data_IF_995565568690
#
_entry.id   IF_995565568690
#
_cell.length_a   1.000
_cell.length_b   1.000
_cell.length_c   1.000
_cell.angle_alpha   90.00
_cell.angle_beta   90.00
_cell.angle_gamma   90.00
#
_symmetry.space_group_name_H-M   'P 1'
#
loop_
_entity.id
_entity.type
_entity.pdbx_description
1 polymer ?
2 non-polymer ?
3 non-polymer ?
4 non-polymer ?
5 non-polymer ?
6 non-polymer ?
7 water ?
#
# COMPACT_ATOMS: atom_id res chain seq x y z
N UNK A 1 -6.66 -0.38 17.19
CA UNK A 1 -6.28 0.53 16.06
C UNK A 1 -6.46 -0.17 14.72
N UNK A 2 -7.03 0.52 13.74
CA UNK A 2 -7.24 -0.10 12.41
C UNK A 2 -6.53 0.75 11.40
N UNK A 3 -5.70 0.11 10.57
CA UNK A 3 -4.96 0.84 9.53
C UNK A 3 -5.31 0.18 8.20
N UNK A 4 -5.77 0.99 7.23
CA UNK A 4 -6.15 0.54 5.87
C UNK A 4 -5.22 1.16 4.82
N UNK A 5 -4.83 0.36 3.82
CA UNK A 5 -4.11 0.84 2.64
C UNK A 5 -5.00 0.59 1.40
N UNK A 6 -5.03 1.54 0.47
CA UNK A 6 -5.87 1.38 -0.70
C UNK A 6 -5.30 2.10 -1.89
N UNK A 7 -5.04 1.35 -2.96
CA UNK A 7 -4.65 1.95 -4.25
C UNK A 7 -5.97 2.25 -4.95
N UNK A 8 -6.30 3.53 -5.05
CA UNK A 8 -7.61 3.99 -5.49
C UNK A 8 -7.69 4.18 -7.00
N UNK A 9 -6.56 4.06 -7.71
CA UNK A 9 -6.57 4.19 -9.18
C UNK A 9 -7.25 5.48 -9.66
N UNK A 10 -6.77 6.60 -9.13
CA UNK A 10 -7.29 7.98 -9.26
C UNK A 10 -8.21 8.38 -8.09
N UNK A 11 -7.76 9.32 -7.26
CA UNK A 11 -8.63 9.84 -6.20
C UNK A 11 -9.80 10.70 -6.71
N UNK A 12 -9.61 11.35 -7.86
CA UNK A 12 -10.72 12.07 -8.51
C UNK A 12 -11.87 11.10 -8.74
N UNK A 13 -11.57 9.94 -9.31
CA UNK A 13 -12.60 8.95 -9.59
C UNK A 13 -13.20 8.35 -8.31
N UNK A 14 -12.34 8.02 -7.37
CA UNK A 14 -12.74 7.19 -6.23
C UNK A 14 -13.18 7.96 -5.02
N UNK A 15 -13.11 9.29 -5.08
CA UNK A 15 -13.45 10.08 -3.88
C UNK A 15 -14.74 9.70 -3.16
N UNK A 16 -15.87 9.57 -3.88
CA UNK A 16 -17.10 9.19 -3.14
C UNK A 16 -16.94 7.89 -2.34
N UNK A 17 -16.22 6.92 -2.90
CA UNK A 17 -16.01 5.65 -2.21
C UNK A 17 -15.10 5.81 -1.01
N UNK A 18 -14.07 6.65 -1.15
CA UNK A 18 -13.19 6.98 -0.01
C UNK A 18 -14.01 7.63 1.11
N UNK A 19 -14.84 8.59 0.73
CA UNK A 19 -15.75 9.27 1.65
C UNK A 19 -16.67 8.26 2.35
N UNK A 20 -17.25 7.34 1.58
CA UNK A 20 -18.16 6.31 2.17
C UNK A 20 -17.43 5.37 3.13
N UNK A 21 -16.18 5.03 2.80
CA UNK A 21 -15.33 4.22 3.66
C UNK A 21 -14.92 4.91 4.97
N UNK A 22 -14.79 6.23 4.93
CA UNK A 22 -14.44 6.98 6.11
C UNK A 22 -15.68 7.21 6.99
N UNK A 23 -16.86 7.20 6.36
CA UNK A 23 -18.10 7.53 7.07
C UNK A 23 -18.69 6.37 7.87
N UNK A 24 -18.48 5.15 7.42
CA UNK A 24 -19.03 3.96 8.08
C UNK A 24 -17.93 2.98 8.56
N UNK A 25 -17.87 2.74 9.88
CA UNK A 25 -16.86 1.83 10.45
C UNK A 25 -15.42 2.19 10.02
N UNK A 26 -15.04 3.48 10.17
CA UNK A 26 -13.79 3.99 9.58
C UNK A 26 -12.54 3.37 10.19
N UNK A 27 -11.41 3.36 9.44
CA UNK A 27 -10.17 2.99 10.13
C UNK A 27 -9.68 4.19 10.92
N UNK A 28 -8.66 3.99 11.75
CA UNK A 28 -8.00 5.10 12.37
C UNK A 28 -7.06 5.84 11.42
N UNK A 29 -6.46 5.09 10.49
CA UNK A 29 -5.50 5.63 9.51
C UNK A 29 -5.81 4.96 8.19
N UNK A 30 -6.01 5.77 7.15
CA UNK A 30 -6.18 5.28 5.77
C UNK A 30 -5.05 5.85 4.93
N UNK A 31 -4.26 4.98 4.31
CA UNK A 31 -3.23 5.46 3.38
C UNK A 31 -3.64 5.09 1.95
N UNK A 32 -3.33 5.99 1.00
CA UNK A 32 -3.77 5.90 -0.38
C UNK A 32 -2.60 5.95 -1.33
N UNK A 33 -2.73 5.20 -2.42
CA UNK A 33 -1.80 5.24 -3.57
C UNK A 33 -2.58 5.52 -4.87
N UNK A 34 -1.85 6.03 -5.86
CA UNK A 34 -2.38 6.39 -7.17
C UNK A 34 -3.42 7.47 -7.03
N UNK A 35 -3.06 8.53 -6.30
CA UNK A 35 -3.93 9.72 -6.30
C UNK A 35 -4.18 10.19 -7.74
N UNK A 36 -3.13 10.16 -8.56
CA UNK A 36 -3.22 10.67 -9.94
C UNK A 36 -3.74 12.10 -10.00
N UNK A 37 -3.26 12.92 -9.07
CA UNK A 37 -3.71 14.30 -8.95
C UNK A 37 -2.51 15.08 -8.54
N UNK A 38 -2.32 16.23 -9.18
CA UNK A 38 -1.26 17.16 -8.76
C UNK A 38 -1.45 17.63 -7.32
N UNK A 39 -0.36 18.08 -6.70
CA UNK A 39 -0.39 18.49 -5.30
C UNK A 39 -1.60 19.39 -4.99
N UNK A 40 -1.79 20.46 -5.80
CA UNK A 40 -2.87 21.41 -5.51
C UNK A 40 -4.26 20.97 -5.99
N UNK A 41 -4.38 19.73 -6.50
CA UNK A 41 -5.68 19.20 -6.93
C UNK A 41 -6.24 18.12 -5.97
N UNK A 42 -5.47 17.79 -4.95
CA UNK A 42 -5.92 16.86 -3.91
C UNK A 42 -7.19 17.44 -3.29
N UNK A 43 -8.27 16.63 -3.13
CA UNK A 43 -9.51 17.13 -2.51
C UNK A 43 -9.42 17.29 -0.97
N UNK A 44 -8.49 18.13 -0.52
CA UNK A 44 -8.22 18.30 0.91
C UNK A 44 -9.49 18.79 1.66
N UNK A 45 -10.18 19.78 1.11
CA UNK A 45 -11.40 20.30 1.74
C UNK A 45 -12.46 19.21 1.92
N UNK A 46 -12.71 18.39 0.91
CA UNK A 46 -13.72 17.34 1.02
C UNK A 46 -13.47 16.37 2.18
N UNK A 47 -12.20 16.06 2.46
CA UNK A 47 -11.88 15.11 3.53
C UNK A 47 -11.71 15.80 4.88
N UNK A 48 -11.04 16.94 4.86
CA UNK A 48 -10.88 17.77 6.06
C UNK A 48 -12.23 18.17 6.65
N UNK A 49 -13.19 18.48 5.77
CA UNK A 49 -14.51 18.90 6.20
C UNK A 49 -15.28 17.75 6.80
N UNK A 50 -14.74 16.54 6.65
CA UNK A 50 -15.30 15.36 7.27
C UNK A 50 -14.62 15.06 8.61
N UNK A 51 -13.65 15.88 8.98
CA UNK A 51 -12.94 15.70 10.25
C UNK A 51 -11.65 14.91 10.15
N UNK A 52 -11.15 14.72 8.92
CA UNK A 52 -9.89 14.00 8.71
C UNK A 52 -8.72 14.90 8.40
N UNK A 53 -7.60 14.65 9.08
CA UNK A 53 -6.32 15.30 8.73
C UNK A 53 -5.66 14.56 7.56
N UNK A 54 -5.11 15.31 6.60
CA UNK A 54 -4.54 14.73 5.39
C UNK A 54 -3.16 15.27 5.16
N UNK A 55 -2.21 14.39 4.83
CA UNK A 55 -0.95 14.84 4.24
C UNK A 55 -0.75 14.07 2.95
N UNK A 56 -0.13 14.69 1.96
CA UNK A 56 -0.05 14.03 0.67
C UNK A 56 1.10 14.54 -0.17
N UNK A 57 1.36 13.80 -1.23
CA UNK A 57 2.45 14.10 -2.17
C UNK A 57 1.89 13.68 -3.49
N UNK A 58 1.55 14.66 -4.32
CA UNK A 58 0.95 14.40 -5.63
C UNK A 58 1.75 15.01 -6.79
N UNK A 59 1.50 14.50 -7.99
CA UNK A 59 2.07 15.06 -9.19
C UNK A 59 1.02 14.85 -10.25
N UNK A 60 1.13 15.58 -11.36
CA UNK A 60 0.17 15.42 -12.45
C UNK A 60 0.16 13.98 -12.95
N UNK A 61 -1.04 13.46 -13.22
CA UNK A 61 -1.25 12.24 -14.01
C UNK A 61 -0.91 10.91 -13.38
N UNK A 62 0.26 10.85 -12.71
CA UNK A 62 0.82 9.58 -12.27
C UNK A 62 0.96 9.53 -10.77
N UNK A 63 1.01 8.31 -10.24
CA UNK A 63 1.54 8.09 -8.88
C UNK A 63 0.70 8.86 -7.83
N UNK A 64 1.34 9.42 -6.81
CA UNK A 64 0.61 10.16 -5.74
C UNK A 64 0.27 9.26 -4.58
N UNK A 65 0.63 9.71 -3.36
CA UNK A 65 0.40 8.97 -2.12
C UNK A 65 -0.15 9.92 -1.02
N UNK A 66 -1.02 9.42 -0.16
CA UNK A 66 -1.58 10.27 0.89
C UNK A 66 -1.73 9.48 2.17
N UNK A 67 -1.72 10.18 3.32
CA UNK A 67 -2.04 9.59 4.63
C UNK A 67 -3.19 10.39 5.23
N UNK A 68 -4.25 9.70 5.61
CA UNK A 68 -5.47 10.36 6.07
C UNK A 68 -5.79 9.79 7.45
N UNK A 69 -5.99 10.65 8.45
CA UNK A 69 -6.13 10.14 9.81
C UNK A 69 -6.93 11.08 10.70
N UNK A 70 -7.58 10.55 11.72
CA UNK A 70 -8.28 11.48 12.62
C UNK A 70 -7.29 12.13 13.60
N UNK A 71 -6.16 11.46 13.84
CA UNK A 71 -5.01 12.09 14.52
C UNK A 71 -4.14 12.94 13.55
N UNK A 72 -3.58 14.03 14.04
CA UNK A 72 -2.72 14.89 13.23
C UNK A 72 -1.41 14.13 12.90
N UNK A 73 -1.08 13.98 11.60
CA UNK A 73 0.19 13.30 11.34
C UNK A 73 1.40 14.19 11.70
N UNK A 74 2.38 13.64 12.42
CA UNK A 74 3.58 14.39 12.82
C UNK A 74 4.82 13.97 12.02
N UNK A 75 5.81 14.88 12.02
CA UNK A 75 7.13 14.65 11.42
C UNK A 75 6.97 14.00 10.05
N UNK A 76 6.22 14.70 9.20
CA UNK A 76 5.93 14.24 7.83
C UNK A 76 7.22 14.23 7.02
N UNK A 77 7.43 13.14 6.26
CA UNK A 77 8.64 12.92 5.45
C UNK A 77 8.26 12.52 4.04
N UNK A 78 8.96 13.10 3.06
CA UNK A 78 8.66 12.87 1.64
C UNK A 78 9.82 12.22 0.97
N UNK A 79 9.53 11.19 0.19
CA UNK A 79 10.51 10.62 -0.74
C UNK A 79 11.53 9.75 -0.05
N UNK A 80 12.63 9.51 -0.78
CA UNK A 80 13.71 8.61 -0.33
C UNK A 80 15.07 9.31 -0.38
N UNK A 81 15.74 9.40 0.79
CA UNK A 81 17.09 10.04 0.84
C UNK A 81 18.14 9.46 -0.11
N UNK A 82 18.08 8.16 -0.37
CA UNK A 82 19.01 7.52 -1.29
C UNK A 82 18.61 7.71 -2.75
N UNK A 83 17.44 8.27 -3.01
CA UNK A 83 17.02 8.58 -4.37
C UNK A 83 16.36 9.96 -4.37
N UNK A 84 17.13 10.98 -3.94
CA UNK A 84 16.57 12.28 -3.52
C UNK A 84 15.97 13.11 -4.66
N UNK A 85 16.35 12.81 -5.89
CA UNK A 85 15.85 13.62 -6.99
C UNK A 85 14.92 12.86 -7.94
N UNK A 86 14.34 11.77 -7.47
CA UNK A 86 13.31 11.07 -8.23
C UNK A 86 12.03 11.94 -8.13
N UNK A 87 11.49 12.40 -9.29
CA UNK A 87 10.28 13.25 -9.23
C UNK A 87 8.98 12.46 -8.96
N UNK A 88 9.04 11.14 -9.05
CA UNK A 88 7.83 10.31 -8.91
C UNK A 88 7.35 10.24 -7.47
N UNK A 89 6.09 10.61 -7.27
CA UNK A 89 5.54 10.77 -5.92
C UNK A 89 5.07 9.42 -5.39
N UNK A 90 5.94 8.74 -4.63
CA UNK A 90 5.73 7.31 -4.27
C UNK A 90 5.85 6.95 -2.82
N UNK A 91 6.44 7.85 -2.01
CA UNK A 91 6.72 7.54 -0.58
C UNK A 91 6.36 8.76 0.29
N UNK A 92 5.48 8.53 1.25
CA UNK A 92 5.21 9.54 2.27
C UNK A 92 5.17 8.82 3.61
N UNK A 93 5.76 9.44 4.62
CA UNK A 93 5.74 8.85 5.97
C UNK A 93 5.31 9.88 6.99
N UNK A 94 4.75 9.43 8.10
CA UNK A 94 4.42 10.35 9.17
C UNK A 94 4.18 9.52 10.41
N UNK A 95 4.27 10.17 11.56
CA UNK A 95 4.05 9.52 12.85
C UNK A 95 2.64 9.93 13.28
N UNK A 96 1.78 8.92 13.43
CA UNK A 96 0.36 9.10 13.66
C UNK A 96 0.02 8.31 14.91
N UNK A 97 -0.45 8.99 15.96
CA UNK A 97 -0.75 8.28 17.23
C UNK A 97 0.41 7.40 17.70
N UNK A 98 1.62 7.93 17.60
CA UNK A 98 2.81 7.18 18.03
C UNK A 98 3.26 6.01 17.15
N UNK A 99 2.58 5.78 16.01
CA UNK A 99 3.00 4.73 15.08
C UNK A 99 3.64 5.41 13.86
N UNK A 100 4.82 4.95 13.47
CA UNK A 100 5.45 5.47 12.26
C UNK A 100 4.80 4.74 11.08
N UNK A 101 4.18 5.50 10.19
CA UNK A 101 3.47 4.95 9.05
C UNK A 101 4.27 5.32 7.80
N UNK A 102 4.75 4.33 7.07
CA UNK A 102 5.40 4.62 5.78
C UNK A 102 4.52 4.07 4.64
N UNK A 103 3.93 4.96 3.83
CA UNK A 103 3.04 4.58 2.74
C UNK A 103 3.82 4.58 1.42
N UNK A 104 3.74 3.49 0.67
CA UNK A 104 4.46 3.35 -0.58
C UNK A 104 3.52 3.01 -1.74
N UNK A 105 3.76 3.65 -2.87
CA UNK A 105 3.23 3.19 -4.13
C UNK A 105 4.46 2.73 -4.93
N UNK A 106 4.79 1.44 -4.87
CA UNK A 106 6.06 0.94 -5.37
C UNK A 106 6.03 0.86 -6.89
N UNK A 107 7.20 0.93 -7.47
CA UNK A 107 7.35 0.84 -8.93
C UNK A 107 6.72 -0.45 -9.50
N UNK A 108 5.82 -0.29 -10.46
CA UNK A 108 5.24 -1.42 -11.14
C UNK A 108 6.33 -2.29 -11.81
N UNK A 109 7.12 -1.67 -12.70
CA UNK A 109 8.23 -2.38 -13.33
C UNK A 109 7.95 -2.74 -14.78
N UNK A 110 6.68 -2.89 -15.10
CA UNK A 110 6.16 -3.11 -16.47
C UNK A 110 6.39 -4.51 -17.00
N UNK A 111 7.66 -4.89 -17.14
CA UNK A 111 8.07 -6.20 -17.71
C UNK A 111 9.52 -6.38 -17.29
N UNK A 112 9.96 -7.63 -17.16
CA UNK A 112 11.33 -7.87 -16.70
C UNK A 112 12.37 -7.31 -17.65
N UNK A 113 12.02 -7.13 -18.93
CA UNK A 113 12.98 -6.55 -19.91
C UNK A 113 12.78 -5.05 -20.16
N UNK A 114 11.90 -4.43 -19.35
CA UNK A 114 11.70 -2.97 -19.43
C UNK A 114 12.78 -2.22 -18.67
N UNK A 115 13.16 -1.03 -19.18
CA UNK A 115 14.00 -0.13 -18.41
C UNK A 115 13.36 0.25 -17.07
N UNK A 116 12.03 0.21 -17.01
CA UNK A 116 11.31 0.47 -15.74
C UNK A 116 11.57 -0.60 -14.69
N UNK A 117 12.00 -1.79 -15.10
CA UNK A 117 12.38 -2.84 -14.14
C UNK A 117 13.73 -2.53 -13.47
N UNK A 118 14.66 -1.87 -14.20
CA UNK A 118 15.90 -1.41 -13.57
C UNK A 118 15.58 -0.30 -12.56
N UNK A 119 14.66 0.60 -12.95
CA UNK A 119 14.14 1.63 -12.03
C UNK A 119 13.58 0.93 -10.80
N UNK A 120 12.72 -0.08 -10.99
CA UNK A 120 12.16 -0.81 -9.87
C UNK A 120 13.24 -1.31 -8.91
N UNK A 121 14.30 -1.92 -9.46
CA UNK A 121 15.39 -2.46 -8.64
C UNK A 121 16.04 -1.36 -7.82
N UNK A 122 16.37 -0.23 -8.46
CA UNK A 122 17.13 0.82 -7.75
C UNK A 122 16.23 1.47 -6.69
N UNK A 123 14.95 1.61 -7.03
CA UNK A 123 13.96 2.24 -6.17
C UNK A 123 13.75 1.37 -4.91
N UNK A 124 13.58 0.06 -5.09
CA UNK A 124 13.48 -0.82 -3.92
C UNK A 124 14.72 -0.81 -3.00
N UNK A 125 15.91 -0.70 -3.62
CA UNK A 125 17.16 -0.63 -2.86
C UNK A 125 17.11 0.63 -2.01
N UNK A 126 16.64 1.72 -2.61
CA UNK A 126 16.55 3.00 -1.89
C UNK A 126 15.49 2.92 -0.77
N UNK A 127 14.38 2.23 -1.05
CA UNK A 127 13.36 2.09 -0.02
C UNK A 127 13.91 1.30 1.18
N UNK A 128 14.60 0.21 0.90
CA UNK A 128 15.16 -0.64 1.96
C UNK A 128 16.04 0.18 2.92
N UNK A 129 16.85 1.04 2.35
CA UNK A 129 17.75 1.89 3.13
C UNK A 129 16.97 2.86 4.04
N UNK A 130 15.95 3.47 3.49
CA UNK A 130 15.15 4.42 4.27
C UNK A 130 14.43 3.70 5.40
N UNK A 131 13.77 2.60 5.05
CA UNK A 131 13.00 1.81 6.05
C UNK A 131 13.94 1.30 7.16
N UNK A 132 15.09 0.76 6.79
CA UNK A 132 16.09 0.29 7.79
C UNK A 132 16.44 1.40 8.84
N UNK A 133 16.66 2.61 8.33
CA UNK A 133 16.99 3.76 9.14
C UNK A 133 15.82 4.16 10.03
N UNK A 134 14.63 4.21 9.43
CA UNK A 134 13.42 4.58 10.17
C UNK A 134 13.16 3.61 11.31
N UNK A 135 13.39 2.32 11.07
CA UNK A 135 13.18 1.31 12.11
C UNK A 135 14.10 1.41 13.36
N UNK A 136 15.27 2.05 13.26
CA UNK A 136 16.14 2.25 14.44
C UNK A 136 15.52 3.20 15.48
N UNK A 137 14.47 3.91 15.11
CA UNK A 137 13.93 4.96 15.97
C UNK A 137 12.51 4.74 16.40
N UNK A 138 11.77 3.92 15.66
CA UNK A 138 10.34 3.72 15.92
C UNK A 138 10.04 2.26 16.13
N UNK A 139 9.77 1.89 17.38
CA UNK A 139 9.41 0.49 17.73
C UNK A 139 8.04 0.13 17.16
N UNK A 140 7.17 1.13 17.03
CA UNK A 140 5.90 0.84 16.38
C UNK A 140 6.03 1.40 14.95
N UNK A 141 6.17 0.51 13.97
CA UNK A 141 6.34 0.99 12.60
C UNK A 141 5.54 0.12 11.64
N UNK A 142 4.87 0.77 10.69
CA UNK A 142 4.08 0.06 9.66
C UNK A 142 4.50 0.53 8.29
N UNK A 143 4.99 -0.39 7.48
CA UNK A 143 5.32 -0.10 6.08
C UNK A 143 4.27 -0.77 5.21
N UNK A 144 3.46 0.03 4.51
CA UNK A 144 2.30 -0.55 3.79
C UNK A 144 2.03 0.14 2.49
N UNK A 145 1.28 -0.52 1.60
CA UNK A 145 0.99 0.08 0.32
C UNK A 145 0.90 -0.97 -0.77
N UNK A 146 1.02 -0.49 -2.01
CA UNK A 146 0.99 -1.35 -3.17
C UNK A 146 2.43 -1.60 -3.48
N UNK A 147 2.86 -2.85 -3.26
CA UNK A 147 4.25 -3.22 -3.44
C UNK A 147 4.48 -3.71 -4.86
N UNK A 148 3.40 -3.99 -5.60
CA UNK A 148 3.54 -4.52 -6.97
C UNK A 148 4.44 -5.74 -7.01
N UNK A 149 4.42 -6.51 -5.92
CA UNK A 149 5.14 -7.77 -5.81
C UNK A 149 4.23 -8.72 -5.03
N UNK A 150 4.09 -9.92 -5.62
CA UNK A 150 3.34 -11.03 -5.08
C UNK A 150 4.35 -11.99 -4.43
N UNK A 151 4.38 -12.03 -3.09
CA UNK A 151 5.50 -12.69 -2.40
C UNK A 151 5.78 -14.16 -2.71
N UNK A 152 4.75 -14.97 -2.96
CA UNK A 152 4.95 -16.42 -3.27
C UNK A 152 3.90 -16.87 -4.26
N UNK A 153 3.96 -18.12 -4.74
CA UNK A 153 2.99 -18.53 -5.79
C UNK A 153 1.52 -18.59 -5.34
N UNK A 154 1.25 -18.75 -4.04
CA UNK A 154 -0.12 -18.62 -3.54
C UNK A 154 -0.73 -17.23 -3.80
N UNK A 155 0.12 -16.26 -4.12
CA UNK A 155 -0.24 -14.84 -4.34
C UNK A 155 -0.41 -14.49 -5.81
N UNK A 156 -0.18 -15.45 -6.71
CA UNK A 156 -0.37 -15.25 -8.17
C UNK A 156 -1.31 -16.34 -8.69
N UNK A 157 -2.51 -15.97 -9.18
CA UNK A 157 -3.50 -16.97 -9.67
C UNK A 157 -2.84 -17.71 -10.84
N UNK A 158 -3.12 -18.98 -11.00
CA UNK A 158 -2.46 -19.71 -12.11
C UNK A 158 -0.92 -19.39 -12.19
N UNK A 159 -0.13 -19.75 -11.14
CA UNK A 159 1.27 -19.35 -11.04
C UNK A 159 2.17 -19.75 -12.20
N UNK A 160 1.84 -20.86 -12.87
CA UNK A 160 2.58 -21.25 -14.07
C UNK A 160 2.56 -20.17 -15.19
N UNK A 161 1.44 -19.44 -15.32
CA UNK A 161 1.34 -18.37 -16.33
C UNK A 161 2.21 -17.15 -16.00
N UNK A 162 2.56 -16.99 -14.72
CA UNK A 162 3.28 -15.83 -14.24
C UNK A 162 4.74 -16.18 -13.92
N UNK A 163 5.20 -17.36 -14.39
CA UNK A 163 6.54 -17.86 -14.03
C UNK A 163 7.63 -16.88 -14.51
N UNK A 164 8.33 -16.23 -13.58
CA UNK A 164 9.29 -15.17 -13.91
C UNK A 164 8.67 -14.09 -14.79
N UNK A 165 7.42 -13.73 -14.51
CA UNK A 165 6.79 -12.56 -15.13
C UNK A 165 6.61 -11.48 -14.08
N UNK A 166 6.35 -10.26 -14.55
CA UNK A 166 6.24 -9.08 -13.69
C UNK A 166 5.33 -9.41 -12.47
N UNK A 167 5.69 -8.87 -11.31
CA UNK A 167 5.02 -9.07 -10.03
C UNK A 167 5.35 -10.36 -9.31
N UNK A 168 5.60 -11.42 -10.07
CA UNK A 168 5.78 -12.77 -9.51
C UNK A 168 7.17 -13.40 -9.73
N UNK A 169 8.14 -12.60 -10.15
CA UNK A 169 9.50 -13.12 -10.41
C UNK A 169 10.29 -13.40 -9.14
N UNK A 170 11.22 -14.34 -9.26
CA UNK A 170 12.13 -14.68 -8.18
C UNK A 170 12.91 -13.46 -7.67
N UNK A 171 13.38 -12.63 -8.58
CA UNK A 171 14.15 -11.46 -8.13
C UNK A 171 13.27 -10.43 -7.39
N UNK A 172 12.08 -10.15 -7.90
CA UNK A 172 11.12 -9.27 -7.20
C UNK A 172 10.82 -9.84 -5.82
N UNK A 173 10.66 -11.16 -5.76
CA UNK A 173 10.39 -11.78 -4.45
C UNK A 173 11.57 -11.61 -3.49
N UNK A 174 12.78 -11.59 -4.04
CA UNK A 174 13.95 -11.25 -3.22
C UNK A 174 13.94 -9.82 -2.69
N UNK A 175 13.49 -8.86 -3.51
CA UNK A 175 13.36 -7.47 -3.05
C UNK A 175 12.34 -7.36 -1.92
N UNK A 176 11.25 -8.10 -2.02
CA UNK A 176 10.26 -8.13 -0.96
C UNK A 176 10.88 -8.77 0.30
N UNK A 177 11.62 -9.85 0.11
CA UNK A 177 12.30 -10.51 1.24
C UNK A 177 13.29 -9.55 1.90
N UNK A 178 13.95 -8.70 1.12
CA UNK A 178 14.90 -7.74 1.72
C UNK A 178 14.25 -6.77 2.71
N UNK A 179 12.98 -6.46 2.50
CA UNK A 179 12.21 -5.65 3.45
C UNK A 179 11.87 -6.44 4.72
N UNK A 180 11.32 -7.65 4.56
CA UNK A 180 11.09 -8.52 5.71
C UNK A 180 12.38 -8.71 6.57
N UNK A 181 13.51 -8.91 5.89
CA UNK A 181 14.85 -9.11 6.52
C UNK A 181 15.34 -7.91 7.38
N UNK A 182 14.72 -6.75 7.19
CA UNK A 182 14.93 -5.62 8.12
C UNK A 182 14.43 -5.89 9.54
N UNK A 183 13.53 -6.86 9.67
CA UNK A 183 12.87 -7.19 10.94
C UNK A 183 11.40 -6.78 10.92
N UNK A 184 10.75 -7.11 9.80
CA UNK A 184 9.34 -6.80 9.58
C UNK A 184 8.64 -8.10 9.22
N UNK A 185 7.34 -8.15 9.53
CA UNK A 185 6.48 -9.33 9.36
C UNK A 185 5.40 -9.00 8.33
N UNK A 186 5.22 -9.87 7.31
CA UNK A 186 4.10 -9.76 6.36
C UNK A 186 2.81 -10.04 7.17
N UNK A 187 2.10 -9.00 7.60
CA UNK A 187 1.00 -9.19 8.56
C UNK A 187 -0.08 -10.17 8.12
N UNK A 188 -0.50 -10.06 6.86
CA UNK A 188 -1.59 -10.94 6.38
C UNK A 188 -1.20 -12.43 6.57
N UNK A 189 0.05 -12.77 6.28
CA UNK A 189 0.49 -14.18 6.39
C UNK A 189 0.74 -14.64 7.83
N UNK A 190 0.97 -13.69 8.74
CA UNK A 190 0.97 -14.06 10.17
C UNK A 190 -0.43 -14.57 10.59
N UNK A 191 -1.48 -13.85 10.22
CA UNK A 191 -2.88 -14.18 10.55
C UNK A 191 -3.44 -15.35 9.72
N UNK A 192 -3.08 -15.38 8.43
CA UNK A 192 -3.66 -16.28 7.46
C UNK A 192 -2.52 -16.92 6.67
N UNK A 193 -1.84 -17.89 7.28
CA UNK A 193 -0.70 -18.52 6.65
C UNK A 193 -1.02 -19.25 5.34
N UNK A 194 -2.25 -19.75 5.16
CA UNK A 194 -2.64 -20.53 3.98
C UNK A 194 -3.79 -19.85 3.23
N UNK A 195 -3.86 -20.03 1.91
CA UNK A 195 -5.04 -19.61 1.14
C UNK A 195 -4.75 -18.37 0.32
N UNK A 196 -5.55 -18.19 -0.73
CA UNK A 196 -5.53 -16.99 -1.60
C UNK A 196 -6.17 -15.80 -0.89
N UNK A 197 -5.45 -14.68 -0.87
CA UNK A 197 -5.94 -13.39 -0.43
C UNK A 197 -5.56 -12.32 -1.43
N UNK A 198 -6.07 -12.44 -2.66
CA UNK A 198 -5.71 -11.45 -3.69
C UNK A 198 -6.23 -10.04 -3.40
N UNK A 199 -5.45 -9.02 -3.78
CA UNK A 199 -5.82 -7.63 -3.50
C UNK A 199 -5.98 -6.82 -4.78
N UNK A 200 -5.49 -7.35 -5.92
CA UNK A 200 -5.63 -6.71 -7.21
C UNK A 200 -6.25 -7.70 -8.18
N UNK A 201 -7.22 -7.24 -8.97
CA UNK A 201 -7.84 -8.06 -9.99
C UNK A 201 -7.93 -7.19 -11.25
N UNK A 202 -7.36 -7.66 -12.37
CA UNK A 202 -7.37 -6.90 -13.59
C UNK A 202 -8.83 -6.58 -13.99
N UNK A 203 -9.09 -5.34 -14.37
CA UNK A 203 -10.36 -5.01 -15.01
C UNK A 203 -10.58 -5.82 -16.28
N UNK A 204 -9.50 -6.09 -17.05
CA UNK A 204 -9.71 -6.81 -18.31
C UNK A 204 -10.07 -8.26 -18.06
N UNK A 205 -11.15 -8.72 -18.68
CA UNK A 205 -11.53 -10.13 -18.59
C UNK A 205 -12.38 -10.45 -17.37
N UNK A 206 -12.89 -9.42 -16.71
CA UNK A 206 -13.74 -9.58 -15.52
C UNK A 206 -13.04 -10.44 -14.46
N UNK A 207 -11.77 -10.20 -14.18
CA UNK A 207 -11.00 -11.12 -13.32
C UNK A 207 -11.52 -11.13 -11.88
N UNK A 208 -12.02 -9.99 -11.40
CA UNK A 208 -12.59 -9.97 -10.03
C UNK A 208 -13.76 -10.94 -9.96
N UNK A 209 -14.66 -10.87 -10.94
CA UNK A 209 -15.83 -11.78 -10.94
C UNK A 209 -15.44 -13.27 -11.03
N UNK A 210 -14.27 -13.53 -11.62
CA UNK A 210 -13.69 -14.89 -11.77
C UNK A 210 -12.80 -15.32 -10.58
N UNK A 211 -12.56 -14.39 -9.65
CA UNK A 211 -11.76 -14.65 -8.42
C UNK A 211 -10.24 -14.75 -8.72
N UNK A 212 -9.81 -14.15 -9.83
CA UNK A 212 -8.44 -14.33 -10.35
C UNK A 212 -7.62 -13.04 -10.17
N UNK A 213 -6.67 -13.07 -9.27
CA UNK A 213 -5.93 -11.85 -8.92
C UNK A 213 -4.52 -12.11 -8.38
N UNK A 214 -3.86 -11.03 -7.95
CA UNK A 214 -2.57 -11.07 -7.27
C UNK A 214 -2.70 -10.45 -5.86
N UNK A 215 -1.96 -11.00 -4.90
CA UNK A 215 -1.78 -10.31 -3.62
C UNK A 215 -0.53 -9.45 -3.68
N UNK A 216 -0.72 -8.16 -3.96
CA UNK A 216 0.40 -7.21 -4.10
C UNK A 216 0.32 -6.02 -3.17
N UNK A 217 -0.81 -5.87 -2.47
CA UNK A 217 -0.95 -4.84 -1.46
C UNK A 217 -0.76 -5.44 -0.07
N UNK A 218 0.21 -4.90 0.67
CA UNK A 218 0.67 -5.58 1.91
C UNK A 218 0.74 -4.63 3.07
N UNK A 219 0.81 -5.18 4.29
CA UNK A 219 1.01 -4.34 5.49
C UNK A 219 2.13 -5.00 6.28
N UNK A 220 3.30 -4.37 6.30
CA UNK A 220 4.49 -4.98 6.92
C UNK A 220 4.69 -4.27 8.26
N UNK A 221 4.85 -5.05 9.33
CA UNK A 221 4.81 -4.48 10.68
C UNK A 221 6.06 -4.82 11.53
N UNK A 222 6.46 -3.90 12.41
CA UNK A 222 7.53 -4.18 13.36
C UNK A 222 7.00 -5.17 14.42
N UNK A 223 7.92 -5.83 15.15
CA UNK A 223 7.45 -6.81 16.13
C UNK A 223 6.47 -6.29 17.16
N UNK A 224 6.65 -5.05 17.66
CA UNK A 224 5.73 -4.49 18.67
C UNK A 224 4.31 -4.43 18.13
N UNK A 225 4.19 -4.16 16.83
CA UNK A 225 2.89 -4.19 16.14
C UNK A 225 2.42 -5.63 15.86
N UNK A 226 3.33 -6.50 15.45
CA UNK A 226 2.99 -7.93 15.26
C UNK A 226 2.38 -8.56 16.51
N UNK A 227 2.91 -8.19 17.67
CA UNK A 227 2.43 -8.75 18.92
C UNK A 227 1.00 -8.34 19.20
N UNK A 228 0.59 -7.18 18.67
CA UNK A 228 -0.76 -6.64 18.91
C UNK A 228 -1.72 -6.95 17.77
N UNK A 229 -1.23 -7.65 16.76
CA UNK A 229 -2.05 -7.90 15.57
C UNK A 229 -3.22 -8.82 15.86
N UNK A 230 -4.43 -8.38 15.50
CA UNK A 230 -5.64 -9.18 15.73
C UNK A 230 -6.12 -9.81 14.42
N UNK A 231 -6.15 -9.03 13.35
CA UNK A 231 -6.63 -9.56 12.09
C UNK A 231 -6.09 -8.74 10.95
N UNK A 232 -6.08 -9.34 9.76
CA UNK A 232 -5.77 -8.61 8.55
C UNK A 232 -6.81 -9.11 7.53
N UNK A 233 -7.49 -8.18 6.85
CA UNK A 233 -8.51 -8.60 5.92
C UNK A 233 -8.46 -7.78 4.64
N UNK A 234 -8.90 -8.41 3.55
CA UNK A 234 -8.99 -7.71 2.26
C UNK A 234 -10.46 -7.30 2.12
N UNK A 235 -10.70 -6.02 1.89
CA UNK A 235 -12.05 -5.47 1.78
C UNK A 235 -12.62 -5.68 0.39
N UNK A 236 -13.14 -6.87 0.15
CA UNK A 236 -13.76 -7.19 -1.13
C UNK A 236 -15.16 -6.58 -1.36
N UNK A 237 -15.83 -6.14 -0.29
CA UNK A 237 -17.08 -5.39 -0.45
C UNK A 237 -16.84 -4.14 -1.30
N UNK A 238 -15.77 -3.42 -0.96
CA UNK A 238 -15.40 -2.20 -1.66
C UNK A 238 -14.99 -2.54 -3.10
N UNK A 239 -14.25 -3.64 -3.28
CA UNK A 239 -13.85 -4.09 -4.64
C UNK A 239 -15.07 -4.55 -5.49
N UNK A 240 -16.17 -4.95 -4.82
CA UNK A 240 -17.40 -5.40 -5.50
C UNK A 240 -18.33 -4.27 -5.88
N UNK A 241 -17.98 -3.03 -5.55
CA UNK A 241 -18.85 -1.88 -5.89
C UNK A 241 -18.85 -1.55 -7.37
N UNK A 242 -19.86 -0.81 -7.82
CA UNK A 242 -19.90 -0.31 -9.21
C UNK A 242 -18.73 0.66 -9.37
N UNK A 243 -18.13 0.67 -10.56
CA UNK A 243 -16.96 1.48 -10.85
C UNK A 243 -15.88 1.37 -9.73
N UNK A 244 -15.38 0.15 -9.47
CA UNK A 244 -14.43 -0.02 -8.38
C UNK A 244 -12.99 0.35 -8.80
N UNK A 245 -12.11 0.57 -7.82
CA UNK A 245 -10.68 0.50 -8.11
C UNK A 245 -10.36 -0.96 -8.49
N UNK A 246 -9.30 -1.17 -9.29
CA UNK A 246 -8.85 -2.54 -9.55
C UNK A 246 -8.20 -3.19 -8.29
N UNK A 247 -7.75 -2.37 -7.35
CA UNK A 247 -7.24 -2.91 -6.05
C UNK A 247 -8.32 -2.80 -4.99
N UNK A 248 -8.31 -3.74 -4.04
CA UNK A 248 -9.17 -3.73 -2.87
C UNK A 248 -8.39 -3.13 -1.69
N UNK A 249 -9.09 -2.44 -0.78
CA UNK A 249 -8.41 -1.96 0.44
C UNK A 249 -7.95 -3.17 1.22
N UNK A 250 -6.87 -3.01 1.99
CA UNK A 250 -6.42 -4.08 2.89
C UNK A 250 -6.37 -3.42 4.27
N UNK A 251 -6.88 -4.09 5.28
CA UNK A 251 -6.91 -3.53 6.64
C UNK A 251 -6.23 -4.46 7.66
N UNK A 252 -5.36 -3.90 8.50
CA UNK A 252 -4.85 -4.59 9.67
C UNK A 252 -5.46 -3.98 10.92
N UNK A 253 -5.85 -4.84 11.86
CA UNK A 253 -6.39 -4.40 13.14
C UNK A 253 -5.50 -4.86 14.28
N UNK A 254 -5.23 -3.94 15.19
CA UNK A 254 -4.34 -4.16 16.30
C UNK A 254 -5.14 -3.95 17.55
N UNK A 255 -4.85 -4.79 18.56
CA UNK A 255 -5.68 -4.92 19.76
C UNK A 255 -4.72 -5.08 20.94
N UNK A 256 -4.69 -4.08 21.84
CA UNK A 256 -3.83 -4.12 23.06
C UNK A 256 -4.60 -4.22 24.39
#
# INVERSE_FOLDING_TARGET
MKITTWNVNSLNVRLPQVQNLLADNPPDILVLQELKLDQDKFPAAALQMMGWHCVWSGQKTYNGVAIVSRSVPQDVHFGLPALPDDPQRRVIAATVSGVRVINVYCVNGEALDSPKFKYKEQWFAALTEFVRDEMTRHGKLVLLGDFNIAPADADCYDPEKWHEKIHCSSVERQWFQNLLDLGLTDSLRQVHPEGAFYTWFDYRGAMFQRKLGLRIDHILVSPAMAAALKDVRVDLETRALERPSDHAPVTAEFDW
#
